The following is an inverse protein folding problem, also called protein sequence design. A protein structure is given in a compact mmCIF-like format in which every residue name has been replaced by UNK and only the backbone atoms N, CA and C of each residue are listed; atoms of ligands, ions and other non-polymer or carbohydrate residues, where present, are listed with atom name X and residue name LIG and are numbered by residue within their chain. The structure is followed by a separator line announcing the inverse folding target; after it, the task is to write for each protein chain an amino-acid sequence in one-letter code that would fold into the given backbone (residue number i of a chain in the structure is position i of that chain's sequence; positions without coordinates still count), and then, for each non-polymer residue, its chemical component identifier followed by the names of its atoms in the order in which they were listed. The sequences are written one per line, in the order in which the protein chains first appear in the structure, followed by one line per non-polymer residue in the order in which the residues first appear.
data_IF_710015927935
#
_entry.id   IF_710015927935
#
_cell.length_a   1.000
_cell.length_b   1.000
_cell.length_c   1.000
_cell.angle_alpha   90.00
_cell.angle_beta   90.00
_cell.angle_gamma   90.00
#
_symmetry.space_group_name_H-M   'P 1'
#
loop_
_entity.id
_entity.type
_entity.pdbx_description
1 polymer ?
#
# COMPACT_ATOMS: atom_id res chain seq x y z
N UNK A 1 10.91 19.62 -12.75
CA UNK A 1 12.44 19.82 -13.40
C UNK A 1 13.74 19.64 -12.20
N UNK A 2 14.59 18.61 -11.89
CA UNK A 2 15.44 18.03 -11.28
C UNK A 2 16.38 19.62 -10.85
N UNK A 3 16.92 19.80 -10.13
CA UNK A 3 17.88 21.05 -9.38
C UNK A 3 19.08 20.89 -9.97
N UNK A 4 19.76 21.79 -10.81
CA UNK A 4 20.60 22.19 -11.27
C UNK A 4 21.95 21.55 -10.48
N UNK A 5 21.93 21.07 -9.66
CA UNK A 5 22.58 21.11 -8.93
C UNK A 5 23.44 19.73 -8.87
N UNK A 6 22.65 18.49 -9.15
CA UNK A 6 23.28 17.20 -9.24
C UNK A 6 23.30 16.72 -10.65
N UNK A 7 24.16 15.76 -10.82
CA UNK A 7 24.82 15.23 -11.82
C UNK A 7 23.95 14.78 -12.80
N UNK A 8 23.69 14.89 -13.55
CA UNK A 8 22.93 14.72 -14.69
C UNK A 8 22.14 13.00 -14.65
N UNK A 9 23.54 12.33 -14.40
CA UNK A 9 22.95 10.43 -14.02
C UNK A 9 22.03 10.21 -12.95
N UNK A 10 22.00 11.30 -12.21
CA UNK A 10 20.97 10.57 -10.99
C UNK A 10 19.11 11.62 -11.31
N UNK A 11 19.41 12.19 -12.42
CA UNK A 11 18.21 12.13 -12.88
C UNK A 11 17.45 11.30 -13.34
N UNK A 12 15.93 11.28 -12.91
CA UNK A 12 14.90 10.35 -13.56
C UNK A 12 14.59 9.66 -14.40
N UNK A 13 15.06 8.63 -15.39
CA UNK A 13 14.24 8.27 -16.54
C UNK A 13 12.95 8.42 -17.09
N UNK A 14 12.62 8.36 -17.88
CA UNK A 14 10.92 8.34 -18.70
C UNK A 14 10.37 7.37 -17.93
N UNK A 15 11.46 6.24 -17.71
CA UNK A 15 10.85 4.47 -17.12
C UNK A 15 10.51 4.53 -15.73
N UNK A 16 11.71 5.04 -15.14
CA UNK A 16 11.42 5.11 -13.80
C UNK A 16 10.40 6.09 -13.67
N UNK A 17 9.62 7.65 -14.14
CA UNK A 17 8.50 8.34 -14.03
C UNK A 17 7.27 7.24 -14.51
N UNK A 18 6.88 6.61 -15.54
CA UNK A 18 6.05 5.67 -15.91
C UNK A 18 6.18 4.42 -14.79
N UNK A 19 6.67 4.06 -14.46
CA UNK A 19 6.87 3.35 -13.06
C UNK A 19 6.07 3.65 -11.66
N UNK A 20 6.85 4.71 -11.62
CA UNK A 20 6.32 5.62 -10.11
C UNK A 20 4.77 6.18 -10.20
N UNK A 21 4.16 6.14 -11.71
CA UNK A 21 2.91 6.82 -12.06
C UNK A 21 2.19 5.54 -11.61
N UNK A 22 2.58 4.56 -13.02
CA UNK A 22 1.66 3.43 -12.83
C UNK A 22 1.76 2.30 -11.63
N UNK A 23 2.48 2.48 -10.38
CA UNK A 23 2.31 2.09 -9.19
C UNK A 23 1.39 3.08 -8.27
N UNK A 24 1.51 4.22 -8.71
CA UNK A 24 0.26 4.98 -7.94
C UNK A 24 0.88 6.07 -6.94
N UNK A 25 2.79 5.89 -6.59
CA UNK A 25 3.13 6.23 -5.88
C UNK A 25 2.79 8.10 -5.39
N UNK A 26 2.39 8.79 -6.74
CA UNK A 26 2.42 10.05 -6.69
C UNK A 26 0.66 10.21 -6.01
N UNK A 27 -0.06 9.26 -5.75
CA UNK A 27 -1.76 9.25 -4.86
C UNK A 27 -1.35 9.52 -3.17
N UNK A 28 -1.52 10.61 -2.91
CA UNK A 28 -1.73 10.96 -0.78
C UNK A 28 -2.75 10.92 -1.02
N UNK A 29 -2.48 10.92 0.97
CA UNK A 29 -3.77 10.92 1.59
C UNK A 29 -4.97 12.61 1.41
N UNK A 30 -5.93 12.56 1.98
CA UNK A 30 -7.12 13.62 1.58
C UNK A 30 -6.44 14.70 2.92
N UNK A 31 -5.93 14.10 3.92
CA UNK A 31 -5.38 14.65 5.12
C UNK A 31 -3.94 15.28 5.13
N UNK A 32 -3.49 16.32 4.86
CA UNK A 32 -2.26 16.92 4.71
C UNK A 32 -1.79 16.94 6.25
N UNK A 33 -0.44 16.98 6.62
CA UNK A 33 0.44 17.44 7.67
C UNK A 33 1.09 18.31 7.38
N UNK A 34 1.52 19.42 8.13
CA UNK A 34 2.00 20.71 7.97
C UNK A 34 3.13 20.70 7.50
N UNK A 35 4.44 19.93 7.61
CA UNK A 35 5.43 19.35 7.25
C UNK A 35 5.69 18.26 5.80
N UNK A 36 4.30 17.85 5.59
CA UNK A 36 4.30 17.51 4.18
C UNK A 36 3.85 18.14 2.97
N UNK A 37 3.29 19.79 3.53
CA UNK A 37 2.71 20.90 2.50
C UNK A 37 4.04 21.02 1.14
N UNK A 38 5.35 20.91 1.40
CA UNK A 38 6.68 21.53 0.35
C UNK A 38 7.03 20.14 -0.59
N UNK A 39 6.06 19.26 -0.15
CA UNK A 39 5.68 17.69 -1.08
C UNK A 39 4.51 17.78 -2.18
N UNK A 40 3.79 18.36 -1.60
CA UNK A 40 2.24 18.59 -2.06
C UNK A 40 2.22 19.76 -3.74
N UNK A 41 1.92 18.71 -5.00
CA UNK A 41 1.70 19.32 -6.21
C UNK A 41 0.26 20.33 -6.09
N UNK A 42 -0.80 19.15 -6.08
CA UNK A 42 -1.98 20.12 -6.28
C UNK A 42 -3.03 18.70 -5.16
N UNK A 43 -3.49 19.59 -5.16
CA UNK A 43 -4.95 18.73 -4.62
C UNK A 43 -6.17 18.65 -5.48
N UNK A 44 -6.60 17.09 -6.00
CA UNK A 44 -7.49 17.01 -7.40
C UNK A 44 -8.85 17.30 -6.24
N UNK A 45 -10.05 17.24 -7.71
CA UNK A 45 -11.21 17.75 -6.93
C UNK A 45 -12.12 16.55 -5.86
N UNK A 46 -11.57 15.52 -5.69
CA UNK A 46 -11.76 14.41 -4.94
C UNK A 46 -11.55 14.72 -3.82
N UNK A 47 -10.76 15.84 -3.35
CA UNK A 47 -9.86 15.67 -1.97
C UNK A 47 -8.69 14.72 -1.51
N UNK A 48 -8.44 14.17 -2.65
CA UNK A 48 -7.30 13.62 -3.12
C UNK A 48 -5.87 14.50 -3.02
N UNK A 49 -4.63 14.35 -2.38
CA UNK A 49 -3.75 15.26 -2.20
C UNK A 49 -2.61 14.25 -3.49
N UNK A 50 -1.97 15.12 -4.57
CA UNK A 50 -1.11 14.57 -5.44
C UNK A 50 0.42 14.98 -4.82
N UNK A 51 1.22 14.11 -5.12
CA UNK A 51 2.89 14.62 -4.74
C UNK A 51 3.36 14.98 -5.49
N UNK A 52 4.32 15.61 -6.04
CA UNK A 52 5.32 15.89 -6.94
C UNK A 52 6.07 14.95 -6.79
N UNK A 53 6.51 13.99 -8.19
CA UNK A 53 7.33 12.73 -8.20
C UNK A 53 8.93 13.01 -8.48
N UNK A 54 9.27 14.33 -9.00
CA UNK A 54 10.33 15.34 -8.72
C UNK A 54 11.06 14.99 -7.24
N UNK A 55 10.59 15.55 -6.57
CA UNK A 55 10.50 15.66 -4.72
C UNK A 55 11.12 14.12 -4.47
N UNK A 56 9.86 13.22 -4.73
CA UNK A 56 10.11 11.62 -4.47
C UNK A 56 11.19 11.39 -4.86
N UNK A 57 11.39 11.57 -6.28
CA UNK A 57 12.70 10.94 -6.93
C UNK A 57 14.43 11.66 -6.15
N UNK A 58 14.41 13.15 -5.85
CA UNK A 58 14.97 13.66 -5.30
C UNK A 58 15.34 13.53 -3.83
N UNK A 59 14.63 12.55 -3.16
CA UNK A 59 14.32 11.92 -1.64
C UNK A 59 14.69 10.65 -2.18
N UNK A 60 14.59 10.18 -3.02
CA UNK A 60 15.27 8.55 -3.11
C UNK A 60 16.86 8.32 -3.57
N UNK A 61 17.07 9.80 -4.37
CA UNK A 61 18.50 9.39 -4.53
C UNK A 61 19.53 10.26 -3.19
N UNK A 62 18.55 10.90 -2.50
CA UNK A 62 19.02 11.44 -1.37
C UNK A 62 19.75 10.37 -0.12
N UNK A 63 18.53 9.14 0.24
CA UNK A 63 18.37 8.14 0.32
C UNK A 63 19.15 7.45 0.45
N UNK A 64 19.33 6.91 -0.97
CA UNK A 64 20.35 5.72 -1.26
C UNK A 64 22.08 6.00 -1.16
N UNK A 65 21.92 7.39 -1.57
CA UNK A 65 23.59 7.89 -1.21
C UNK A 65 23.40 7.78 0.43
N UNK A 66 22.87 8.24 1.15
CA UNK A 66 22.93 7.61 2.86
C UNK A 66 23.08 6.40 3.13
N UNK A 67 22.59 5.59 2.60
CA UNK A 67 22.66 3.85 3.04
C UNK A 67 23.98 3.31 2.10
N UNK A 68 24.35 4.09 1.24
CA UNK A 68 25.70 3.73 0.41
C UNK A 68 26.76 4.23 1.00
N UNK A 69 26.77 5.37 2.07
CA UNK A 69 27.77 5.52 2.54
C UNK A 69 28.03 5.02 3.95
N UNK A 70 26.96 3.90 4.05
CA UNK A 70 27.56 2.74 5.31
C UNK A 70 28.27 1.64 4.89
N UNK A 71 29.49 1.83 5.24
CA UNK A 71 30.75 0.96 5.37
C UNK A 71 29.39 -0.65 5.10
N UNK A 72 29.28 -1.04 6.32
CA UNK A 72 28.79 -2.44 6.72
C UNK A 72 27.62 -2.13 6.61
N UNK A 73 26.76 -2.59 5.42
CA UNK A 73 25.53 -2.94 5.01
C UNK A 73 24.58 -3.46 6.13
N UNK A 74 25.07 -4.56 6.93
CA UNK A 74 24.67 -5.15 8.31
C UNK A 74 23.91 -4.01 8.86
N UNK A 75 24.72 -2.91 9.38
CA UNK A 75 24.29 -1.76 10.17
C UNK A 75 23.23 -0.80 9.65
N UNK A 76 22.63 -1.29 8.88
CA UNK A 76 21.09 -0.49 8.05
C UNK A 76 20.27 -1.42 8.62
N UNK A 77 18.94 -1.16 9.36
CA UNK A 77 18.29 -1.88 9.95
C UNK A 77 16.57 -1.68 8.69
N UNK A 78 16.28 -2.64 8.19
CA UNK A 78 14.92 -2.05 7.46
C UNK A 78 13.59 -2.35 8.71
N UNK A 79 12.60 -1.62 9.17
CA UNK A 79 11.48 -2.16 9.20
C UNK A 79 10.28 -1.67 8.57
N UNK A 80 9.08 -3.10 8.76
CA UNK A 80 7.76 -2.85 8.09
C UNK A 80 6.81 -3.16 9.21
N UNK A 81 5.88 -3.04 9.76
CA UNK A 81 5.04 -3.15 10.54
C UNK A 81 3.70 -3.80 9.10
N UNK A 82 3.79 -3.00 8.19
CA UNK A 82 2.23 -3.44 7.57
C UNK A 82 2.63 -4.56 6.73
N UNK A 83 1.88 -5.53 6.54
CA UNK A 83 2.06 -6.44 5.84
C UNK A 83 2.23 -6.55 4.32
N UNK A 84 1.71 -5.34 3.49
CA UNK A 84 2.20 -4.45 2.59
C UNK A 84 3.72 -4.81 1.69
N UNK A 85 4.39 -3.92 3.36
CA UNK A 85 5.43 -3.92 2.95
C UNK A 85 6.66 -5.29 3.72
N UNK A 86 6.24 -6.00 4.29
CA UNK A 86 6.87 -7.04 5.06
C UNK A 86 7.53 -7.95 4.04
N UNK A 87 7.30 -8.27 2.67
CA UNK A 87 8.10 -8.91 1.98
C UNK A 87 9.20 -7.75 0.95
N UNK A 88 8.66 -6.60 0.96
CA UNK A 88 9.86 -5.67 0.51
C UNK A 88 10.93 -5.37 1.22
N UNK A 89 10.59 -5.37 2.03
CA UNK A 89 11.72 -5.54 3.14
C UNK A 89 12.65 -6.32 3.73
N UNK A 90 12.18 -7.86 3.61
CA UNK A 90 12.87 -8.81 3.71
C UNK A 90 13.97 -8.86 2.22
N UNK A 91 13.30 -8.31 0.82
CA UNK A 91 13.63 -8.66 -0.40
C UNK A 91 14.78 -7.79 -0.68
N UNK A 92 14.86 -6.30 -0.15
CA UNK A 92 15.59 -5.22 0.31
C UNK A 92 16.78 -5.96 0.78
N UNK A 93 16.40 -6.71 2.03
CA UNK A 93 17.84 -6.82 3.06
C UNK A 93 18.42 -7.88 2.16
N UNK A 94 17.86 -8.85 1.55
CA UNK A 94 18.88 -9.60 0.81
C UNK A 94 19.60 -9.44 -0.63
N UNK A 95 19.17 -8.11 -1.09
CA UNK A 95 19.99 -7.68 -2.48
C UNK A 95 21.00 -6.83 -1.41
N UNK A 96 20.57 -5.82 -0.42
CA UNK A 96 21.83 -4.68 0.14
C UNK A 96 22.54 -5.27 0.92
N UNK A 97 22.04 -6.47 2.09
CA UNK A 97 22.79 -6.56 2.92
C UNK A 97 22.69 -6.49 3.76
N UNK A 98 21.21 -5.59 4.05
CA UNK A 98 20.55 -5.28 5.37
C UNK A 98 19.65 -5.82 6.34
N UNK A 99 19.78 -5.24 7.77
CA UNK A 99 18.96 -6.47 8.42
C UNK A 99 17.98 -6.06 8.36
N UNK A 100 16.44 -7.02 8.52
CA UNK A 100 15.02 -6.71 8.05
C UNK A 100 14.54 -7.07 9.43
N UNK A 101 13.63 -6.36 9.93
CA UNK A 101 12.46 -6.52 10.63
C UNK A 101 11.16 -7.00 9.97
N UNK A 102 10.32 -7.72 9.75
CA UNK A 102 9.44 -7.76 8.77
C UNK A 102 7.89 -7.92 9.96
N UNK A 103 7.08 -7.55 10.20
CA UNK A 103 5.98 -7.91 11.01
C UNK A 103 5.93 -7.20 12.08
N UNK A 104 5.66 -7.12 13.51
CA UNK A 104 5.79 -6.45 14.76
C UNK A 104 7.14 -6.64 14.95
N UNK A 105 7.39 -5.11 15.12
CA UNK A 105 8.57 -4.61 15.90
C UNK A 105 7.84 -4.77 17.50
N UNK A 106 9.63 -5.37 18.20
CA UNK A 106 9.06 -5.87 19.81
C UNK A 106 10.05 -4.82 20.01
N UNK A 107 9.38 -3.71 21.15
CA UNK A 107 9.86 -2.83 21.71
C UNK A 107 10.96 -3.26 22.75
N UNK A 108 12.39 -2.80 22.62
CA UNK A 108 13.28 -2.64 23.45
C UNK A 108 14.72 -3.01 22.36
N UNK A 109 14.05 -3.48 21.14
CA UNK A 109 15.14 -4.14 20.16
C UNK A 109 16.39 -3.02 20.36
N UNK A 110 16.42 -1.72 20.11
CA UNK A 110 17.27 -1.12 20.39
C UNK A 110 17.67 -0.59 21.72
N UNK A 111 16.61 -0.68 22.81
CA UNK A 111 17.44 -0.12 23.82
C UNK A 111 18.24 -1.08 25.33
N UNK A 112 17.04 -2.11 24.95
CA UNK A 112 17.33 -3.17 25.76
C UNK A 112 18.48 -4.30 25.29
N UNK A 113 19.73 -4.09 25.63
CA UNK A 113 21.10 -4.51 25.54
C UNK A 113 20.89 -5.96 25.64
N UNK A 114 19.82 -6.32 26.70
CA UNK A 114 20.46 -7.96 27.68
C UNK A 114 19.35 -8.88 26.64
N UNK A 115 18.34 -8.77 25.45
CA UNK A 115 17.60 -9.18 24.60
C UNK A 115 18.59 -9.76 23.43
N UNK A 116 17.97 -11.02 22.85
CA UNK A 116 18.54 -11.51 22.17
C UNK A 116 18.07 -11.22 20.75
N UNK A 117 17.19 -10.50 20.71
CA UNK A 117 16.77 -9.52 19.09
C UNK A 117 17.43 -8.32 19.40
N UNK A 118 18.35 -8.02 20.45
CA UNK A 118 19.21 -6.79 20.42
C UNK A 118 19.81 -6.19 19.23
N UNK A 119 19.44 -5.15 18.54
CA UNK A 119 20.06 -4.45 17.48
C UNK A 119 21.04 -3.29 17.86
N UNK A 120 21.82 -2.90 16.91
CA UNK A 120 22.39 -1.55 17.16
C UNK A 120 22.65 -0.89 15.50
N UNK A 121 21.35 -0.89 15.06
CA UNK A 121 22.02 -0.18 13.17
C UNK A 121 22.11 1.36 13.38
N UNK A 122 23.22 1.27 12.59
CA UNK A 122 23.51 2.66 12.19
C UNK A 122 22.45 3.78 11.41
N UNK A 123 21.58 3.13 10.79
CA UNK A 123 20.56 3.79 10.23
C UNK A 123 19.23 2.89 10.15
N UNK A 124 18.27 3.52 10.19
CA UNK A 124 16.97 3.23 10.17
C UNK A 124 16.21 3.81 8.88
N UNK A 125 15.73 2.54 8.65
CA UNK A 125 14.59 2.49 7.09
C UNK A 125 13.25 2.09 7.31
N UNK A 126 11.92 3.09 7.62
CA UNK A 126 10.79 2.87 7.79
C UNK A 126 10.08 2.82 6.99
N UNK A 127 8.94 1.96 6.63
CA UNK A 127 7.71 2.22 5.57
C UNK A 127 6.64 2.84 6.22
N UNK A 128 6.09 2.92 7.23
CA UNK A 128 5.32 3.98 7.51
C UNK A 128 5.66 4.47 9.22
N UNK A 129 5.60 5.64 9.58
CA UNK A 129 5.98 6.32 10.59
C UNK A 129 5.06 6.35 11.30
N UNK A 130 3.61 5.83 10.84
CA UNK A 130 2.33 6.10 11.74
C UNK A 130 2.42 4.41 12.05
N UNK A 131 2.27 3.30 12.24
CA UNK A 131 2.61 1.93 12.04
C UNK A 131 3.91 1.68 12.84
N UNK A 132 4.79 2.50 12.51
CA UNK A 132 6.23 2.12 13.36
C UNK A 132 6.89 3.11 14.12
N UNK A 133 6.00 3.91 14.79
CA UNK A 133 6.48 4.98 15.69
C UNK A 133 7.11 4.11 16.66
N UNK A 134 6.71 3.31 17.06
CA UNK A 134 7.43 2.57 18.41
C UNK A 134 9.06 2.40 17.87
N UNK A 135 9.32 2.02 16.64
CA UNK A 135 10.78 2.26 16.22
C UNK A 135 11.21 3.49 16.25
N UNK A 136 10.98 4.47 15.71
CA UNK A 136 11.21 5.59 15.49
C UNK A 136 11.32 6.28 17.08
N UNK A 137 10.72 5.97 18.09
CA UNK A 137 10.30 7.09 19.24
C UNK A 137 11.79 5.86 20.31
N UNK A 138 12.00 4.62 19.58
CA UNK A 138 12.98 3.73 20.25
C UNK A 138 14.46 4.63 19.34
N UNK A 139 14.59 4.70 18.42
CA UNK A 139 15.82 5.32 17.45
C UNK A 139 16.48 6.54 18.39
N UNK A 140 15.02 7.71 18.23
CA UNK A 140 15.36 8.70 19.23
C UNK A 140 16.59 8.29 20.46
N UNK A 141 15.77 7.62 21.18
CA UNK A 141 16.87 7.15 22.29
C UNK A 141 18.17 7.14 22.12
N UNK A 142 18.30 6.35 21.14
CA UNK A 142 19.71 5.67 20.70
C UNK A 142 20.79 6.33 20.01
N UNK A 143 20.18 7.89 19.16
CA UNK A 143 20.73 8.71 18.47
C UNK A 143 21.20 8.12 16.80
N UNK A 144 19.69 7.02 16.73
CA UNK A 144 20.18 6.30 15.17
C UNK A 144 19.14 7.05 14.30
N UNK A 145 19.97 7.51 13.05
CA UNK A 145 19.32 8.77 12.19
C UNK A 145 18.02 7.76 11.40
N UNK A 146 16.98 8.42 11.08
CA UNK A 146 15.85 7.93 10.48
C UNK A 146 15.61 8.30 9.05
N UNK A 147 15.35 7.44 8.11
CA UNK A 147 14.64 7.55 7.03
C UNK A 147 13.07 6.74 6.76
N UNK A 148 12.39 7.88 6.39
CA UNK A 148 10.75 6.95 6.60
C UNK A 148 10.15 7.40 4.71
N UNK A 149 9.14 6.59 4.46
CA UNK A 149 8.64 6.47 3.50
C UNK A 149 6.84 6.97 4.43
N UNK A 150 6.74 8.34 3.35
CA UNK A 150 5.95 9.01 4.16
C UNK A 150 4.88 9.43 3.27
N UNK A 151 3.15 9.41 3.40
CA UNK A 151 2.44 9.82 2.77
C UNK A 151 2.15 11.13 3.68
N UNK A 152 1.10 11.39 2.63
CA UNK A 152 1.01 13.70 3.05
C UNK A 152 0.34 13.46 4.39
N UNK A 153 -0.45 12.51 4.88
CA UNK A 153 -1.56 12.41 6.39
C UNK A 153 -0.13 11.72 7.89
N UNK A 154 0.89 11.33 7.14
CA UNK A 154 2.23 10.76 7.87
C UNK A 154 3.21 11.38 9.24
N UNK A 155 2.81 11.42 9.83
CA UNK A 155 3.66 12.03 11.34
C UNK A 155 5.45 11.99 10.65
N UNK A 156 6.13 13.27 10.58
CA UNK A 156 7.65 13.38 10.82
C UNK A 156 7.89 13.44 12.04
N UNK A 157 7.43 13.56 13.08
CA UNK A 157 8.26 13.10 14.14
C UNK A 157 9.41 12.43 14.28
N UNK A 158 10.82 12.76 14.71
CA UNK A 158 11.85 12.06 14.50
C UNK A 158 12.36 11.30 13.55
N UNK A 159 11.95 12.00 11.91
CA UNK A 159 12.31 11.57 11.01
C UNK A 159 13.03 12.68 10.46
N UNK A 160 14.28 12.17 9.95
CA UNK A 160 15.43 13.15 9.13
C UNK A 160 15.05 13.43 7.87
N UNK A 161 14.71 12.32 7.45
CA UNK A 161 14.55 12.02 5.83
C UNK A 161 13.35 11.43 5.48
N UNK A 162 12.72 12.16 5.44
CA UNK A 162 11.01 11.95 4.82
C UNK A 162 10.91 11.40 3.17
N UNK A 163 10.78 10.36 2.33
CA UNK A 163 10.49 10.08 1.25
C UNK A 163 9.31 10.64 0.97
N UNK A 164 8.65 11.78 0.13
CA UNK A 164 7.11 11.30 0.25
C UNK A 164 6.58 10.25 -1.03
N UNK A 165 5.85 9.17 -0.51
CA UNK A 165 4.95 8.69 -1.24
C UNK A 165 4.23 7.63 -0.76
N UNK A 166 2.93 6.96 -1.59
CA UNK A 166 1.75 6.35 -0.94
C UNK A 166 2.56 5.52 0.13
N UNK A 167 2.41 5.19 1.08
CA UNK A 167 2.02 3.88 1.84
C UNK A 167 1.39 3.40 2.18
N UNK A 168 0.15 3.36 1.40
CA UNK A 168 -1.34 2.39 1.73
C UNK A 168 -1.19 1.37 0.59
N UNK A 169 -0.50 1.85 -0.40
CA UNK A 169 -0.66 0.71 -1.92
C UNK A 169 0.43 -0.04 -1.82
N UNK A 170 -0.12 -1.54 -2.12
CA UNK A 170 1.08 -2.70 -2.29
C UNK A 170 1.93 -2.60 -3.15
N UNK A 171 1.65 -1.66 -4.34
CA UNK A 171 2.34 -1.77 -5.35
C UNK A 171 3.43 -0.35 -5.40
N UNK A 172 2.89 0.72 -4.98
CA UNK A 172 3.87 1.77 -4.23
C UNK A 172 4.74 1.56 -3.31
N UNK A 173 4.67 0.91 -2.42
CA UNK A 173 5.34 0.48 -1.30
C UNK A 173 6.75 -0.55 -1.80
N UNK A 174 6.44 -1.56 -2.85
CA UNK A 174 7.23 -2.95 -3.41
C UNK A 174 7.94 -1.75 -4.05
N UNK A 175 7.48 -1.08 -5.06
CA UNK A 175 8.24 -0.32 -6.16
C UNK A 175 9.19 0.38 -5.28
N UNK A 176 8.67 1.88 -4.35
CA UNK A 176 9.84 2.43 -3.92
C UNK A 176 11.04 1.67 -3.53
N UNK A 177 10.95 0.91 -2.35
CA UNK A 177 11.91 -0.53 -2.07
C UNK A 177 13.11 -0.88 -3.55
N UNK A 178 12.63 -1.15 -4.41
CA UNK A 178 12.94 -1.70 -5.63
C UNK A 178 13.55 -1.04 -5.80
N UNK A 179 12.95 0.21 -6.24
CA UNK A 179 13.85 1.63 -6.60
C UNK A 179 14.93 2.29 -5.78
N UNK A 180 14.91 2.40 -4.44
CA UNK A 180 16.16 2.58 -3.35
C UNK A 180 17.20 1.29 -3.70
N UNK A 181 16.80 -0.24 -3.46
CA UNK A 181 18.08 -1.24 -3.21
C UNK A 181 18.82 -1.25 -4.80
N UNK A 182 17.78 -0.68 -5.81
CA UNK A 182 18.52 -0.36 -7.22
C UNK A 182 19.83 0.74 -7.45
N UNK A 183 19.19 1.77 -6.55
CA UNK A 183 19.90 3.14 -6.88
C UNK A 183 21.21 2.49 -5.72
N UNK A 184 21.05 1.95 -4.61
CA UNK A 184 21.95 1.66 -3.57
C UNK A 184 22.85 0.92 -4.44
N UNK A 185 22.23 -0.54 -5.28
CA UNK A 185 23.41 -1.09 -5.89
C UNK A 185 24.53 -0.41 -6.60
N UNK A 186 23.72 0.58 -7.36
CA UNK A 186 24.30 1.18 -8.60
C UNK A 186 25.23 2.38 -7.79
N UNK A 187 25.24 2.91 -6.79
CA UNK A 187 25.86 3.43 -5.74
C UNK A 187 27.12 2.65 -5.48
N UNK A 188 27.12 1.76 -5.22
CA UNK A 188 27.65 0.29 -4.64
C UNK A 188 28.20 -0.05 -5.51
N UNK A 189 28.67 0.25 -7.03
CA UNK A 189 29.35 -0.38 -7.98
C UNK A 189 28.85 -1.70 -8.48
N UNK A 190 28.01 -3.01 -7.51
CA UNK A 190 27.42 -4.19 -7.93
C UNK A 190 26.92 -4.34 -8.99
N UNK A 191 26.22 -2.85 -9.31
CA UNK A 191 25.19 -2.92 -10.90
C UNK A 191 26.42 -1.96 -11.48
N UNK A 192 27.32 -2.44 -12.68
CA UNK A 192 28.13 -1.32 -13.53
C UNK A 192 27.67 -0.52 -14.18
N UNK A 193 26.66 -0.81 -14.59
CA UNK A 193 25.95 0.89 -15.65
C UNK A 193 24.66 1.08 -15.63
N UNK A 194 23.79 2.02 -15.75
CA UNK A 194 22.75 2.96 -15.47
C UNK A 194 22.13 2.25 -16.66
N UNK A 195 22.63 1.87 -17.81
CA UNK A 195 21.98 1.27 -19.22
C UNK A 195 21.80 -0.13 -18.86
N UNK A 196 22.17 -0.74 -18.07
CA UNK A 196 22.08 -2.51 -17.49
C UNK A 196 20.75 -2.21 -16.59
N UNK A 197 19.21 -3.20 -17.47
CA UNK A 197 18.68 -3.28 -16.94
C UNK A 197 18.90 -4.01 -15.70
N UNK A 198 18.26 -3.96 -14.48
CA UNK A 198 18.31 -4.74 -13.34
C UNK A 198 17.46 -6.39 -13.62
N UNK A 199 18.43 -7.72 -12.93
CA UNK A 199 17.87 -8.90 -13.49
C UNK A 199 16.68 -9.23 -12.79
N UNK A 200 17.00 -8.57 -11.35
CA UNK A 200 15.73 -8.80 -10.35
C UNK A 200 14.07 -7.74 -10.87
N UNK A 201 12.72 -8.46 -10.94
CA UNK A 201 11.51 -7.81 -11.15
C UNK A 201 11.34 -7.07 -10.16
N UNK A 202 10.09 -6.07 -10.71
CA UNK A 202 9.43 -5.51 -9.42
C UNK A 202 8.50 -6.18 -8.75
N UNK A 203 8.28 -7.08 -8.87
CA UNK A 203 7.41 -8.29 -8.64
C UNK A 203 7.80 -9.17 -7.63
N UNK A 204 9.03 -8.63 -7.49
CA UNK A 204 9.57 -9.53 -6.37
C UNK A 204 9.20 -8.92 -4.91
N UNK A 205 9.03 -7.80 -4.65
CA UNK A 205 9.03 -6.77 -4.00
C UNK A 205 7.48 -6.84 -3.45
N UNK A 206 6.85 -6.96 -4.20
CA UNK A 206 5.18 -6.65 -3.85
C UNK A 206 4.66 -8.21 -3.14
N UNK A 207 3.77 -7.79 -2.19
CA UNK A 207 3.25 -8.32 -1.09
C UNK A 207 2.07 -9.95 -1.97
N UNK A 208 2.81 -10.61 -1.24
CA UNK A 208 1.60 -11.54 -2.64
C UNK A 208 0.64 -12.34 -1.21
N UNK A 209 -0.73 -12.29 -0.98
CA UNK A 209 -1.92 -12.97 0.08
C UNK A 209 -1.63 -14.02 -0.34
N UNK A 210 -1.52 -15.22 0.54
CA UNK A 210 -1.66 -16.76 0.23
C UNK A 210 -2.93 -17.03 -0.42
N UNK A 211 -3.86 -16.65 0.81
CA UNK A 211 -5.15 -17.10 -0.36
C UNK A 211 -5.77 -16.38 -1.54
N UNK A 212 -5.38 -14.92 -1.64
CA UNK A 212 -5.90 -14.84 -2.99
C UNK A 212 -4.73 -15.07 -4.21
N UNK A 213 -3.92 -15.87 -4.23
CA UNK A 213 -3.23 -17.17 -4.96
C UNK A 213 -3.70 -17.98 -5.15
N UNK A 214 -4.16 -18.79 -4.35
CA UNK A 214 -5.06 -19.70 -3.89
C UNK A 214 -6.43 -19.82 -4.74
N UNK A 215 -6.88 -18.54 -4.64
CA UNK A 215 -8.00 -18.19 -5.31
C UNK A 215 -7.69 -18.19 -6.78
N UNK A 216 -6.57 -17.65 -6.92
CA UNK A 216 -6.38 -17.25 -8.37
C UNK A 216 -6.09 -18.84 -9.23
N UNK A 217 -5.21 -19.87 -8.60
CA UNK A 217 -4.80 -21.25 -8.83
C UNK A 217 -6.26 -21.66 -9.18
N UNK A 218 -6.97 -21.87 -8.03
CA UNK A 218 -8.44 -22.70 -8.34
C UNK A 218 -9.24 -21.86 -9.81
N UNK A 219 -8.79 -20.12 -9.75
CA UNK A 219 -9.33 -19.63 -10.95
C UNK A 219 -8.54 -20.31 -12.16
N UNK A 220 -7.55 -20.54 -12.29
CA UNK A 220 -7.09 -20.56 -13.29
C UNK A 220 -7.18 -22.73 -13.77
N UNK A 221 -6.84 -23.11 -12.65
CA UNK A 221 -7.50 -24.68 -12.74
C UNK A 221 -9.13 -24.58 -13.17
N UNK A 222 -10.23 -23.65 -12.84
CA UNK A 222 -11.41 -23.55 -13.87
C UNK A 222 -11.04 -23.15 -15.09
N UNK A 223 -10.02 -22.92 -15.65
CA UNK A 223 -10.32 -22.20 -16.92
C UNK A 223 -9.15 -22.79 -18.05
N UNK A 224 -8.73 -24.06 -17.42
CA UNK A 224 -8.58 -25.37 -18.43
C UNK A 224 -8.23 -26.22 -18.34
N UNK A 225 -8.67 -27.44 -19.14
CA UNK A 225 -9.28 -27.72 -20.61
C UNK A 225 -10.80 -28.28 -21.08
N UNK A 226 -11.46 -27.78 -21.30
CA UNK A 226 -12.93 -28.30 -21.61
C UNK A 226 -13.54 -27.46 -23.10
N UNK A 227 -13.13 -26.32 -23.58
CA UNK A 227 -13.46 -25.23 -24.06
C UNK A 227 -13.07 -25.13 -25.70
N UNK A 228 -12.22 -25.86 -26.26
CA UNK A 228 -11.58 -25.07 -27.52
C UNK A 228 -11.81 -26.53 -28.46
N UNK A 229 -12.97 -27.41 -28.58
CA UNK A 229 -13.03 -28.50 -30.04
C UNK A 229 -14.66 -28.55 -30.15
N UNK A 230 -14.97 -27.23 -30.73
CA UNK A 230 -16.16 -27.12 -31.75
C UNK A 230 -16.61 -26.36 -32.51
N UNK A 231 -15.68 -25.36 -33.50
CA UNK A 231 -15.69 -24.05 -34.19
C UNK A 231 -17.49 -23.97 -34.83
N UNK A 232 -18.07 -22.69 -34.89
CA UNK A 232 -19.47 -22.54 -35.66
C UNK A 232 -19.05 -22.83 -37.04
N UNK A 233 -19.73 -24.05 -37.44
CA UNK A 233 -19.53 -24.32 -38.81
C UNK A 233 -20.99 -23.93 -39.57
N UNK A 234 -21.21 -23.14 -40.21
CA UNK A 234 -22.07 -22.93 -41.10
C UNK A 234 -22.79 -23.56 -41.79
N UNK A 235 -23.88 -23.88 -41.75
CA UNK A 235 -24.57 -24.96 -43.02
C UNK A 235 -26.08 -23.99 -43.11
N UNK A 236 -25.93 -23.17 -44.58
CA UNK A 236 -26.52 -22.30 -44.90
C UNK A 236 -27.26 -23.57 -46.24
N UNK A 237 -28.48 -23.54 -45.89
CA UNK A 237 -29.75 -24.04 -46.91
C UNK A 237 -30.92 -23.69 -46.23
N UNK A 238 -31.48 -22.77 -47.22
CA UNK A 238 -32.94 -22.02 -46.76
C UNK A 238 -33.98 -22.95 -47.21
N UNK A 239 -35.27 -22.64 -46.52
CA UNK A 239 -36.78 -22.54 -47.30
C UNK A 239 -37.47 -21.17 -46.34
N UNK A 240 -38.46 -20.59 -47.37
CA UNK A 240 -39.25 -19.15 -47.15
C UNK A 240 -40.59 -19.70 -45.93
N UNK A 241 -40.61 -18.75 -45.82
CA UNK A 241 -42.07 -17.92 -45.39
C UNK A 241 -42.17 -16.70 -44.62
N UNK A 242 -42.82 -15.51 -44.76
CA UNK A 242 -43.18 -13.97 -44.50
C UNK A 242 -43.59 -14.30 -42.96
N UNK A 243 -43.94 -13.72 -42.15
CA UNK A 243 -44.32 -12.68 -41.04
C UNK A 243 -43.84 -11.79 -40.99
N UNK A 244 -43.95 -10.57 -41.77
CA UNK A 244 -44.08 -9.08 -40.86
C UNK A 244 -43.37 -8.77 -39.16
N UNK A 245 -42.70 -7.57 -39.88
CA UNK A 245 -42.15 -6.60 -38.62
C UNK A 245 -42.75 -4.87 -39.10
N UNK A 246 -43.82 -4.48 -38.65
CA UNK A 246 -44.16 -2.73 -38.91
C UNK A 246 -43.36 -2.25 -37.43
N UNK A 247 -43.00 -1.46 -37.95
CA UNK A 247 -42.74 -0.30 -36.10
C UNK A 247 -43.65 1.09 -37.22
N UNK A 248 -44.33 1.60 -36.51
CA UNK A 248 -45.38 2.98 -36.43
C UNK A 248 -45.38 3.27 -35.15
N UNK A 249 -44.40 4.67 -35.33
CA UNK A 249 -44.45 5.24 -33.83
C UNK A 249 -45.80 6.75 -33.79
N UNK A 250 -46.32 7.13 -32.75
CA UNK A 250 -46.57 8.54 -32.71
C UNK A 250 -47.35 8.47 -30.68
N UNK A 251 -46.61 9.55 -30.52
CA UNK A 251 -47.73 10.15 -29.55
C UNK A 251 -48.82 10.66 -29.26
N UNK A 252 -49.16 11.82 -28.70
CA UNK A 252 -49.14 11.78 -27.62
C UNK A 252 -50.20 12.07 -26.37
N UNK A 253 -50.22 12.04 -25.08
CA UNK A 253 -50.53 12.44 -24.09
C UNK A 253 -52.45 11.91 -23.98
N UNK A 254 -53.01 12.04 -22.48
CA UNK A 254 -53.87 12.34 -21.21
C UNK A 254 -53.15 11.25 -19.90
N UNK A 255 -53.11 12.83 -19.75
CA UNK A 255 -52.88 13.09 -18.09
C UNK A 255 -54.52 12.55 -16.63
N UNK A 256 -54.02 11.79 -15.77
CA UNK A 256 -55.16 11.85 -15.00
C UNK A 256 -54.20 11.47 -13.83
N UNK A 257 -54.05 12.86 -12.71
CA UNK A 257 -53.70 12.59 -11.34
C UNK A 257 -55.52 12.62 -10.47
N UNK A 258 -54.74 12.21 -9.27
CA UNK A 258 -55.59 11.63 -8.24
C UNK A 258 -55.52 11.36 -6.96
N UNK A 259 -55.34 12.39 -6.10
CA UNK A 259 -54.48 12.01 -4.79
C UNK A 259 -55.68 10.99 -3.58
N UNK A 260 -54.74 10.68 -2.98
CA UNK A 260 -55.09 10.37 -0.95
C UNK A 260 -55.32 9.72 -0.46
N UNK A 261 -54.79 9.38 0.44
CA UNK A 261 -54.47 8.06 1.57
C UNK A 261 -56.42 8.61 2.80
N UNK A 262 -56.39 7.33 3.38
CA UNK A 262 -55.46 7.49 4.76
C UNK A 262 -55.43 5.96 5.66
N UNK A 263 -54.79 6.17 6.41
CA UNK A 263 -54.22 5.05 7.33
C UNK A 263 -55.34 3.61 7.88
N UNK A 264 -54.42 2.32 7.73
CA UNK A 264 -54.97 1.34 9.19
C UNK A 264 -53.89 0.64 9.33
N UNK A 265 -53.21 0.72 10.86
CA UNK A 265 -52.64 -0.01 11.47
C UNK A 265 -52.81 -1.92 11.06
N UNK A 266 -52.10 -2.31 11.28
CA UNK A 266 -51.58 -3.83 11.98
C UNK A 266 -50.45 -4.33 11.42
N UNK A 267 -49.81 -4.41 12.99
CA UNK A 267 -49.10 -5.16 13.18
C UNK A 267 -49.04 -6.37 13.80
N UNK A 268 -48.17 -7.44 12.82
CA UNK A 268 -47.92 -9.05 13.74
C UNK A 268 -46.87 -9.40 14.04
N UNK A 269 -46.34 -9.70 15.77
CA UNK A 269 -45.46 -10.51 16.39
C UNK A 269 -46.18 -11.25 16.46
N UNK A 270 -45.91 -12.82 16.37
CA UNK A 270 -46.14 -13.63 17.42
C UNK A 270 -44.57 -14.31 17.87
N UNK A 271 -44.14 -14.34 18.74
CA UNK A 271 -43.40 -14.63 19.72
C UNK A 271 -43.34 -16.42 19.27
N UNK A 272 -41.91 -16.99 19.76
CA UNK A 272 -41.90 -18.34 20.34
C UNK A 272 -40.65 -18.43 21.22
N UNK A 273 -41.06 -18.07 22.50
CA UNK A 273 -40.45 -18.44 23.31
C UNK A 273 -38.86 -19.01 24.10
N UNK A 274 -38.33 -18.13 24.90
CA UNK A 274 -37.93 -18.28 25.97
C UNK A 274 -37.05 -19.35 26.53
N UNK A 275 -36.04 -19.14 27.20
CA UNK A 275 -35.51 -20.13 28.41
C UNK A 275 -35.10 -18.94 29.28
N UNK A 276 -35.95 -18.45 29.97
CA UNK A 276 -35.04 -17.74 31.40
C UNK A 276 -33.68 -18.59 31.88
N UNK A 277 -33.07 -18.00 33.08
CA UNK A 277 -33.58 -17.16 33.95
C UNK A 277 -31.99 -16.51 34.25
N UNK A 278 -31.27 -15.59 34.66
CA UNK A 278 -31.76 -15.03 36.39
C UNK A 278 -30.80 -15.89 37.08
N UNK A 279 -30.11 -14.86 38.17
CA UNK A 279 -30.01 -13.65 38.31
C UNK A 279 -28.84 -13.28 39.03
N UNK A 280 -28.51 -11.99 39.09
CA UNK A 280 -27.84 -11.13 39.97
C UNK A 280 -28.30 -10.69 41.39
N UNK A 281 -27.46 -10.75 42.47
CA UNK A 281 -27.79 -9.34 42.94
C UNK A 281 -26.47 -8.78 43.65
N UNK A 282 -27.04 -7.56 43.43
CA UNK A 282 -26.46 -6.11 44.43
C UNK A 282 -25.38 -5.87 44.96
N UNK A 283 -24.57 -4.58 44.63
CA UNK A 283 -24.07 -3.67 45.79
C UNK A 283 -22.99 -4.36 46.57
N UNK A 284 -21.69 -3.52 46.82
CA UNK A 284 -20.88 -4.14 47.63
C UNK A 284 -21.46 -2.33 48.62
N UNK A 285 -20.21 -2.83 50.09
CA UNK A 285 -19.88 -2.24 50.95
C UNK A 285 -18.88 -2.66 51.23
N UNK A 286 -18.15 -1.30 51.36
CA UNK A 286 -16.89 -1.25 52.02
C UNK A 286 -16.02 -2.00 53.51
N UNK A 287 -14.94 -1.90 53.42
CA UNK A 287 -14.24 -2.10 55.07
C UNK A 287 -13.45 -3.07 54.95
N UNK A 288 -11.80 -2.73 55.03
CA UNK A 288 -10.67 -3.40 55.99
C UNK A 288 -10.48 -4.90 55.90
N UNK A 289 -8.92 -5.37 55.50
CA UNK A 289 -8.07 -5.44 56.32
C UNK A 289 -7.99 -7.27 55.60
N UNK A 290 -7.15 -7.59 55.19
CA UNK A 290 -5.33 -8.07 55.50
C UNK A 290 -4.18 -7.75 54.19
#
# INVERSE_FOLDING_TARGET
MAPSNLPPIFNATSQDIEMLLAAQCHLGSKNLQVHMEPYLWKTRPDGINVINIGKTWEKIVLAARIIAAVDNPSDVCVISARPYGQRAVLKFAAHTGAQAIAGRFTPGNFTNHITRSFREPRLLVVTDPRTDAQAIKEASYVNIPVIALCDTDSPTEFVDVAIPTNNKGRHAIGLVWWLLAREVLRLRGTLASREAEWDVVVDLYFYRDPEAEENKEVAEEAKVPGADEVGPAAIDTGFTNSADWEVTGAGPGAVYQGEAAPAGDSTWNADGAEWAAEGAPAAAPAGDKW
#
